data_IF_525888078563
#
_entry.id   IF_525888078563
#
_cell.length_a   1.000
_cell.length_b   1.000
_cell.length_c   1.000
_cell.angle_alpha   90.00
_cell.angle_beta   90.00
_cell.angle_gamma   90.00
#
_symmetry.space_group_name_H-M   'P 1'
#
loop_
_entity.id
_entity.type
_entity.pdbx_description
1 polymer ?
#
# COMPACT_ATOMS: atom_id res chain seq x y z
N UNK A 1 38.07 68.82 -20.07
CA UNK A 1 37.57 68.08 -18.30
C UNK A 1 36.15 67.44 -19.24
N UNK A 2 36.47 66.35 -18.69
CA UNK A 2 35.18 65.11 -19.33
C UNK A 2 35.04 64.35 -18.25
N UNK A 3 33.91 64.48 -17.49
CA UNK A 3 33.45 63.46 -16.79
C UNK A 3 32.86 62.12 -16.75
N UNK A 4 33.11 61.48 -16.56
CA UNK A 4 32.85 59.74 -16.76
C UNK A 4 32.08 59.46 -15.54
N UNK A 5 30.75 59.28 -15.60
CA UNK A 5 29.97 59.08 -14.43
C UNK A 5 29.83 56.85 -14.69
N UNK A 6 30.68 56.81 -13.55
CA UNK A 6 31.00 55.27 -13.64
C UNK A 6 29.51 54.89 -12.39
N UNK A 7 28.94 54.48 -13.87
CA UNK A 7 27.10 53.86 -13.44
C UNK A 7 27.51 52.40 -12.51
N UNK A 8 27.58 52.22 -10.81
CA UNK A 8 27.58 50.63 -11.00
C UNK A 8 26.42 50.08 -11.12
N UNK A 9 25.75 48.90 -12.09
CA UNK A 9 25.46 47.86 -12.19
C UNK A 9 25.31 46.78 -11.18
N UNK A 10 24.43 46.96 -9.85
CA UNK A 10 24.15 45.98 -8.88
C UNK A 10 23.46 44.90 -9.45
N UNK A 11 24.60 43.83 -9.94
CA UNK A 11 23.76 42.37 -10.37
C UNK A 11 23.56 41.98 -8.79
N UNK A 12 22.18 41.55 -8.62
CA UNK A 12 21.36 40.55 -7.82
C UNK A 12 21.60 39.67 -8.36
N UNK A 13 22.14 38.39 -6.95
CA UNK A 13 22.40 37.09 -7.70
C UNK A 13 20.59 36.58 -7.50
N UNK A 14 20.15 36.31 -8.47
CA UNK A 14 18.68 35.30 -9.01
C UNK A 14 19.44 33.75 -8.08
N UNK A 15 19.00 33.54 -6.80
CA UNK A 15 18.99 32.49 -5.96
C UNK A 15 17.86 31.39 -6.91
N UNK A 16 17.99 30.40 -7.74
CA UNK A 16 17.04 29.72 -8.35
C UNK A 16 16.27 28.76 -7.14
N UNK A 17 15.61 28.98 -6.45
CA UNK A 17 15.30 28.09 -5.32
C UNK A 17 14.51 26.89 -6.20
N UNK A 18 15.52 25.65 -6.42
CA UNK A 18 15.06 24.46 -7.37
C UNK A 18 14.05 24.00 -6.08
N UNK A 19 12.45 24.50 -6.10
CA UNK A 19 11.56 23.72 -5.68
C UNK A 19 11.68 21.99 -6.01
N UNK A 20 12.34 20.85 -4.66
CA UNK A 20 12.10 19.45 -5.21
C UNK A 20 10.84 19.89 -4.42
N UNK A 21 9.86 19.12 -6.42
CA UNK A 21 8.67 18.91 -6.12
C UNK A 21 8.68 17.18 -5.65
N UNK A 22 8.15 16.90 -4.11
CA UNK A 22 8.23 15.91 -3.68
C UNK A 22 6.77 15.38 -4.57
N UNK A 23 6.66 13.76 -5.69
CA UNK A 23 6.21 13.46 -6.50
C UNK A 23 5.05 13.56 -5.57
N UNK A 24 3.64 14.07 -6.24
CA UNK A 24 2.44 13.13 -5.08
C UNK A 24 2.59 12.31 -6.59
N UNK A 25 1.79 11.25 -6.32
CA UNK A 25 1.74 10.25 -7.06
C UNK A 25 0.27 10.60 -7.71
N UNK A 26 -0.19 10.56 -8.97
CA UNK A 26 -0.94 10.59 -9.65
C UNK A 26 -2.07 9.71 -9.49
N UNK A 27 -3.10 9.92 -9.34
CA UNK A 27 -4.25 9.10 -9.24
C UNK A 27 -4.83 8.33 -10.37
N UNK A 28 -4.55 6.69 -10.52
CA UNK A 28 -4.75 5.84 -11.49
C UNK A 28 -6.12 6.15 -12.31
N UNK A 29 -6.47 5.75 -13.15
CA UNK A 29 -7.72 5.57 -13.92
C UNK A 29 -8.16 4.50 -13.52
N UNK A 30 -9.22 4.69 -12.65
CA UNK A 30 -9.91 3.11 -11.84
C UNK A 30 -10.75 2.62 -13.29
N UNK A 31 -10.71 1.51 -13.97
CA UNK A 31 -11.06 0.92 -15.01
C UNK A 31 -12.47 -0.25 -14.47
N UNK A 32 -12.00 -0.49 -13.58
CA UNK A 32 -13.10 -1.52 -12.75
C UNK A 32 -13.01 -1.53 -11.32
N UNK A 33 -14.37 -0.98 -11.17
CA UNK A 33 -14.39 -0.65 -9.26
C UNK A 33 -15.14 -1.37 -8.45
N UNK A 34 -15.28 -2.61 -8.98
CA UNK A 34 -16.33 -3.60 -8.60
C UNK A 34 -15.86 -4.17 -6.88
N UNK A 35 -14.77 -3.78 -6.60
CA UNK A 35 -14.40 -4.30 -4.93
C UNK A 35 -14.24 -2.54 -4.21
N UNK A 36 -14.38 -2.15 -5.10
CA UNK A 36 -13.79 -0.28 -4.20
C UNK A 36 -15.13 -0.49 -3.44
N UNK A 37 -15.99 -0.81 -2.60
CA UNK A 37 -16.62 -0.97 -1.61
C UNK A 37 -16.40 -1.28 -0.39
N UNK A 38 -16.87 -1.12 1.06
CA UNK A 38 -16.79 -1.72 1.62
C UNK A 38 -17.65 -3.29 2.34
N UNK A 39 -16.45 -3.90 2.96
CA UNK A 39 -17.88 -5.26 3.49
C UNK A 39 -19.29 -5.19 3.74
N UNK A 40 -19.89 -6.25 3.71
CA UNK A 40 -21.38 -5.95 4.49
C UNK A 40 -21.01 -5.73 6.02
N UNK A 41 -21.71 -4.87 6.79
CA UNK A 41 -21.77 -4.48 7.90
C UNK A 41 -20.76 -2.99 7.95
N UNK A 42 -19.66 -2.82 7.33
CA UNK A 42 -18.74 -1.38 7.83
C UNK A 42 -19.37 -0.54 6.78
N UNK A 43 -19.63 0.79 6.98
CA UNK A 43 -19.41 2.38 6.22
C UNK A 43 -18.23 2.53 5.87
N UNK A 44 -16.60 2.39 6.07
CA UNK A 44 -15.60 2.25 5.65
C UNK A 44 -14.90 1.49 5.41
N UNK A 45 -13.99 1.11 4.94
CA UNK A 45 -12.59 0.25 5.10
C UNK A 45 -11.53 1.00 4.05
N UNK A 46 -10.48 0.42 4.08
CA UNK A 46 -9.11 0.76 3.40
C UNK A 46 -8.85 -0.60 2.50
N UNK A 47 -8.87 -0.38 0.80
CA UNK A 47 -8.52 -1.35 0.12
C UNK A 47 -7.15 -1.09 -0.87
N UNK A 48 -6.28 -2.10 -0.29
CA UNK A 48 -4.97 -1.87 -0.63
C UNK A 48 -4.38 -3.37 -2.17
N UNK A 49 -3.79 -2.38 -2.88
CA UNK A 49 -2.90 -3.76 -3.47
C UNK A 49 -1.51 -3.54 -3.37
N UNK A 50 -0.93 -4.08 -2.57
CA UNK A 50 0.71 -4.50 -2.16
C UNK A 50 1.29 -5.45 -2.37
N UNK A 51 2.96 -5.06 -2.27
CA UNK A 51 3.94 -6.10 -2.96
C UNK A 51 4.93 -6.40 -1.43
N UNK A 52 5.18 -6.97 -1.11
CA UNK A 52 5.94 -7.28 0.42
C UNK A 52 7.50 -7.22 -0.18
N UNK A 53 7.94 -6.92 -1.53
CA UNK A 53 9.25 -6.48 -1.68
C UNK A 53 9.40 -4.90 -1.91
N UNK A 54 8.72 -4.42 -2.17
CA UNK A 54 8.38 -2.71 -2.23
C UNK A 54 8.70 -2.42 -1.32
N UNK A 55 9.64 -1.33 -1.23
CA UNK A 55 10.43 -0.64 -0.29
C UNK A 55 8.80 0.26 0.66
N UNK A 56 8.12 1.11 -0.83
CA UNK A 56 7.23 2.27 0.05
C UNK A 56 5.47 1.29 0.65
N UNK A 57 5.62 0.26 0.08
CA UNK A 57 4.86 -0.60 0.69
C UNK A 57 5.36 -0.65 2.36
N UNK A 58 6.93 -1.04 2.27
CA UNK A 58 7.34 -1.36 3.98
C UNK A 58 7.65 0.05 4.81
N UNK A 59 7.48 0.63 4.11
CA UNK A 59 7.63 2.19 4.46
C UNK A 59 6.32 2.42 5.11
N UNK A 60 5.14 2.16 4.56
CA UNK A 60 3.71 3.20 4.81
C UNK A 60 3.24 1.55 5.40
N UNK A 61 3.46 0.78 5.59
CA UNK A 61 2.94 -0.37 6.21
C UNK A 61 2.36 0.48 7.73
N UNK A 62 3.46 0.67 8.20
CA UNK A 62 2.88 0.98 9.23
C UNK A 62 1.91 2.34 9.91
N UNK A 63 2.00 3.23 8.71
CA UNK A 63 0.94 3.79 9.00
C UNK A 63 -0.25 3.93 8.70
N UNK A 64 -0.29 2.95 7.43
CA UNK A 64 -1.86 1.64 7.48
C UNK A 64 -2.27 1.21 8.77
N UNK A 65 -1.47 0.75 8.95
CA UNK A 65 -1.85 -0.25 10.18
C UNK A 65 -2.42 0.48 11.58
N UNK A 66 -1.57 1.31 11.71
CA UNK A 66 -1.82 2.92 12.51
C UNK A 66 -3.66 3.36 12.55
N UNK A 67 -3.32 3.05 11.24
CA UNK A 67 -4.76 4.12 10.54
C UNK A 67 -6.23 3.02 11.09
N UNK A 68 -5.71 1.52 10.52
CA UNK A 68 -6.97 0.60 10.74
C UNK A 68 -7.28 0.47 11.69
N UNK A 69 -6.41 0.53 12.97
CA UNK A 69 -6.31 0.31 14.59
C UNK A 69 -7.05 1.43 15.03
N UNK A 70 -6.85 2.61 14.87
CA UNK A 70 -7.33 4.02 15.01
C UNK A 70 -8.96 4.34 14.85
N UNK A 71 -8.92 4.04 14.03
CA UNK A 71 -10.62 3.87 13.29
C UNK A 71 -11.48 2.95 13.06
N UNK A 72 -10.50 1.68 13.89
CA UNK A 72 -11.26 0.28 13.86
C UNK A 72 -11.56 0.03 12.19
N UNK A 73 -11.22 0.53 11.22
CA UNK A 73 -12.00 0.21 9.90
C UNK A 73 -11.51 -1.20 9.23
N UNK A 74 -12.32 -1.66 8.62
CA UNK A 74 -11.85 -3.07 8.01
C UNK A 74 -10.58 -2.66 6.97
N UNK A 75 -9.10 -3.29 6.84
CA UNK A 75 -8.92 -3.34 5.88
C UNK A 75 -8.41 -4.85 4.78
N UNK A 76 -8.37 -4.59 3.44
CA UNK A 76 -8.86 -5.08 2.67
C UNK A 76 -7.67 -5.16 1.98
N UNK A 77 -7.04 -6.36 1.56
CA UNK A 77 -5.65 -6.19 0.82
C UNK A 77 -5.52 -7.15 -0.37
N UNK A 78 -4.82 -6.84 -1.19
CA UNK A 78 -4.76 -7.66 -2.37
C UNK A 78 -3.31 -7.73 -2.37
N UNK A 79 -2.78 -9.03 -2.93
CA UNK A 79 -1.28 -9.33 -3.25
C UNK A 79 -0.63 -8.99 -4.48
N UNK A 80 -0.27 -7.90 -4.97
CA UNK A 80 0.28 -7.34 -6.59
C UNK A 80 1.47 -6.96 -6.56
N UNK A 81 2.72 -8.18 -6.70
CA UNK A 81 3.43 -8.66 -6.50
C UNK A 81 3.94 -8.17 -8.07
N UNK A 82 5.16 -6.91 -8.42
CA UNK A 82 5.16 -6.52 -9.30
C UNK A 82 6.15 -6.92 -10.24
N UNK A 83 6.74 -6.88 -11.34
CA UNK A 83 7.54 -8.19 -12.13
C UNK A 83 8.66 -7.74 -11.88
N UNK A 84 9.19 -6.87 -11.46
CA UNK A 84 10.96 -6.51 -11.09
C UNK A 84 11.51 -6.49 -9.97
N UNK A 85 10.20 -6.90 -8.87
CA UNK A 85 10.19 -7.84 -7.38
C UNK A 85 10.80 -8.83 -8.07
N UNK A 86 11.80 -9.35 -7.13
CA UNK A 86 12.36 -10.77 -7.35
C UNK A 86 11.82 -12.19 -6.62
N UNK A 87 11.67 -12.03 -5.45
CA UNK A 87 10.87 -12.85 -4.29
C UNK A 87 9.10 -12.42 -4.06
N UNK A 88 8.97 -11.18 -4.44
CA UNK A 88 7.81 -10.77 -4.39
C UNK A 88 6.31 -11.90 -3.95
N UNK A 89 6.42 -12.22 -5.25
CA UNK A 89 5.40 -13.36 -6.02
C UNK A 89 5.42 -14.27 -4.75
N UNK A 90 6.80 -15.09 -4.40
CA UNK A 90 6.52 -16.00 -3.34
C UNK A 90 6.54 -15.86 -2.03
N UNK A 91 6.82 -14.31 -1.63
CA UNK A 91 6.62 -13.69 -0.66
C UNK A 91 4.82 -14.28 -0.40
N UNK A 92 4.04 -13.06 -1.60
CA UNK A 92 2.75 -13.40 -1.70
C UNK A 92 2.27 -14.83 -1.12
N UNK A 93 2.77 -15.84 -2.16
CA UNK A 93 2.45 -17.25 -1.89
C UNK A 93 2.30 -17.24 -0.22
N UNK A 94 3.50 -17.39 0.31
CA UNK A 94 3.94 -17.63 1.92
C UNK A 94 2.60 -17.50 2.82
N UNK A 95 2.69 -15.40 2.11
CA UNK A 95 1.28 -14.84 3.17
C UNK A 95 0.14 -15.52 2.88
N UNK A 96 -0.38 -15.76 1.76
CA UNK A 96 -1.78 -16.63 1.71
C UNK A 96 -1.49 -18.24 2.32
N UNK A 97 -0.92 -18.63 2.19
CA UNK A 97 -0.17 -20.26 2.88
C UNK A 97 -0.86 -20.01 4.56
N UNK A 98 0.35 -18.71 5.19
CA UNK A 98 -0.41 -18.50 6.54
C UNK A 98 -1.41 -18.06 6.93
N UNK A 99 -2.42 -17.32 5.59
CA UNK A 99 -3.67 -16.57 5.94
C UNK A 99 -4.80 -17.92 5.60
N UNK A 100 -4.46 -18.82 5.41
CA UNK A 100 -5.22 -19.85 4.93
C UNK A 100 -5.49 -20.32 6.28
N UNK A 101 -4.24 -20.40 7.58
CA UNK A 101 -4.35 -20.68 8.59
C UNK A 101 -5.42 -19.96 9.58
N UNK A 102 -5.56 -18.76 9.84
CA UNK A 102 -6.22 -17.96 9.95
C UNK A 102 -5.54 -16.76 9.12
N UNK A 103 -6.72 -15.66 9.15
CA UNK A 103 -6.20 -14.03 8.43
C UNK A 103 -5.52 -13.34 9.12
N UNK A 104 -5.87 -13.25 10.75
CA UNK A 104 -4.65 -12.54 11.15
C UNK A 104 -2.99 -12.91 11.45
N UNK A 105 -2.75 -14.35 11.33
CA UNK A 105 -1.89 -15.14 10.87
C UNK A 105 -1.17 -14.71 9.62
N UNK A 106 -1.57 -14.53 8.69
CA UNK A 106 -1.51 -13.93 7.17
C UNK A 106 -1.14 -12.30 7.75
N UNK A 107 -1.56 -11.55 8.02
CA UNK A 107 -1.79 -10.12 8.49
C UNK A 107 -0.11 -10.07 9.07
N UNK A 108 -0.45 -10.36 10.38
CA UNK A 108 1.26 -10.83 11.03
C UNK A 108 2.50 -11.13 10.01
N UNK A 109 2.26 -12.47 9.41
CA UNK A 109 3.47 -12.92 8.57
C UNK A 109 3.75 -11.65 7.21
N UNK A 110 2.83 -11.00 6.80
CA UNK A 110 3.08 -9.52 6.11
C UNK A 110 3.59 -8.59 6.65
N UNK A 111 3.09 -8.39 7.88
CA UNK A 111 3.95 -7.25 8.73
C UNK A 111 5.51 -7.83 9.62
N UNK A 112 5.38 -8.79 9.42
CA UNK A 112 6.85 -9.31 10.08
C UNK A 112 7.90 -9.02 9.08
N UNK A 113 7.30 -9.49 7.54
CA UNK A 113 8.43 -9.29 6.51
C UNK A 113 8.47 -7.95 6.19
N UNK A 114 7.58 -7.00 6.14
CA UNK A 114 8.00 -5.52 5.64
C UNK A 114 8.70 -5.37 6.72
N UNK A 115 9.01 -5.60 8.27
CA UNK A 115 9.63 -5.31 9.42
C UNK A 115 11.43 -5.88 9.41
N UNK A 116 11.37 -6.92 8.16
CA UNK A 116 12.50 -7.23 7.93
C UNK A 116 13.41 -6.96 6.27
N UNK A 117 11.98 -6.66 5.90
CA UNK A 117 12.34 -6.20 3.91
C UNK A 117 13.81 -6.01 3.63
N UNK A 118 14.36 -5.22 4.52
CA UNK A 118 15.87 -4.37 4.45
C UNK A 118 16.94 -5.72 4.19
N UNK A 119 16.42 -7.07 4.97
CA UNK A 119 17.53 -8.28 5.09
C UNK A 119 16.82 -9.08 4.47
N UNK A 120 16.32 -9.26 3.24
CA UNK A 120 15.90 -9.93 2.48
C UNK A 120 15.97 -9.41 0.68
N UNK A 121 17.21 -10.12 0.39
CA UNK A 121 17.69 -9.76 -1.06
C UNK A 121 17.54 -10.74 -2.05
N UNK A 122 17.05 -12.03 -1.66
CA UNK A 122 17.07 -13.12 -2.22
C UNK A 122 15.80 -14.00 -2.03
N UNK A 123 15.37 -15.01 -2.17
CA UNK A 123 14.33 -16.22 -2.46
C UNK A 123 14.98 -17.40 -1.39
N UNK A 124 15.99 -17.34 -1.03
CA UNK A 124 16.91 -18.16 0.16
C UNK A 124 16.48 -17.03 1.58
N UNK A 125 16.84 -15.91 1.50
CA UNK A 125 16.63 -15.00 2.42
C UNK A 125 15.08 -15.08 3.01
N UNK A 126 14.10 -14.95 1.80
CA UNK A 126 12.43 -14.79 2.46
C UNK A 126 12.57 -15.88 2.73
N UNK A 127 13.64 -17.31 2.52
CA UNK A 127 12.89 -18.93 2.78
C UNK A 127 12.97 -18.91 4.88
N UNK A 128 14.53 -18.06 4.77
CA UNK A 128 14.91 -18.12 5.98
C UNK A 128 14.00 -17.06 7.21
N UNK A 129 13.65 -16.11 6.07
CA UNK A 129 12.56 -15.29 7.54
C UNK A 129 11.27 -15.95 7.59
N UNK A 130 10.86 -16.62 6.76
CA UNK A 130 9.38 -17.32 6.69
C UNK A 130 10.05 -18.47 7.64
N UNK A 131 11.29 -19.12 7.61
CA UNK A 131 11.28 -20.09 8.74
C UNK A 131 11.24 -19.73 9.87
N UNK A 132 11.59 -18.42 10.10
CA UNK A 132 11.65 -17.92 11.46
C UNK A 132 10.51 -17.22 12.17
N UNK A 133 9.66 -16.85 11.07
CA UNK A 133 8.09 -16.76 11.65
C UNK A 133 7.51 -17.92 12.14
N UNK A 134 7.31 -19.08 11.11
CA UNK A 134 6.56 -20.01 11.34
C UNK A 134 7.38 -20.63 12.83
N UNK A 135 8.77 -20.36 13.05
CA UNK A 135 8.82 -20.97 14.49
C UNK A 135 8.46 -20.03 15.53
N UNK A 136 8.63 -19.01 15.65
CA UNK A 136 7.52 -17.71 16.37
C UNK A 136 6.58 -18.25 16.62
N UNK A 137 5.63 -19.13 15.86
CA UNK A 137 4.21 -19.13 16.01
C UNK A 137 4.25 -20.52 15.97
N UNK A 138 5.28 -21.63 16.47
CA UNK A 138 5.06 -23.22 16.45
C UNK A 138 4.24 -23.91 15.40
N UNK A 139 4.96 -23.21 14.21
CA UNK A 139 4.03 -23.56 13.11
C UNK A 139 5.22 -24.52 12.33
N UNK A 140 4.65 -25.60 11.93
CA UNK A 140 5.91 -26.94 11.05
C UNK A 140 5.75 -26.32 9.98
N UNK A 141 7.10 -25.54 9.12
CA UNK A 141 6.93 -25.62 7.34
C UNK A 141 7.21 -26.50 6.58
N UNK A 142 6.97 -26.83 5.77
CA UNK A 142 6.65 -27.82 4.72
C UNK A 142 7.77 -27.20 3.79
N UNK A 143 8.84 -28.12 3.60
CA UNK A 143 9.51 -27.91 2.58
C UNK A 143 9.15 -27.53 1.09
N UNK A 144 7.94 -27.72 0.68
CA UNK A 144 6.79 -27.20 -0.48
C UNK A 144 5.85 -26.69 0.01
N UNK A 145 5.55 -25.02 0.38
CA UNK A 145 4.82 -24.26 0.39
C UNK A 145 3.37 -24.72 -0.14
N UNK A 146 3.47 -24.73 -1.89
CA UNK A 146 2.29 -24.91 -1.96
C UNK A 146 2.32 -25.97 -3.54
N UNK A 147 2.18 -26.89 -3.38
CA UNK A 147 2.70 -28.04 -4.08
C UNK A 147 1.26 -28.62 -5.31
N UNK A 148 0.61 -27.88 -5.41
CA UNK A 148 -0.80 -27.97 -5.73
C UNK A 148 -0.72 -26.26 -6.48
N UNK A 149 -0.32 -25.57 -6.33
CA UNK A 149 -0.14 -24.23 -6.96
C UNK A 149 -1.98 -23.34 -5.85
N UNK A 150 -2.19 -23.87 -5.75
CA UNK A 150 -3.90 -23.05 -4.82
C UNK A 150 -3.30 -21.80 -4.39
N UNK A 151 -2.00 -21.61 -3.29
CA UNK A 151 -1.65 -20.12 -2.95
C UNK A 151 -1.32 -19.19 -4.51
N UNK A 152 -0.22 -19.84 -5.01
CA UNK A 152 -0.13 -19.39 -6.27
C UNK A 152 -1.20 -18.46 -7.33
N UNK A 153 -2.36 -19.47 -7.33
CA UNK A 153 -3.55 -18.84 -7.78
C UNK A 153 -4.34 -18.02 -7.51
N UNK A 154 -4.14 -17.73 -5.85
CA UNK A 154 -5.02 -16.53 -5.16
C UNK A 154 -3.99 -15.49 -5.80
N UNK A 155 -2.79 -15.36 -5.61
CA UNK A 155 -1.75 -14.41 -5.74
C UNK A 155 -2.18 -14.02 -7.54
N UNK A 156 -2.03 -14.80 -8.14
CA UNK A 156 -2.37 -14.38 -9.95
C UNK A 156 -3.93 -13.84 -10.03
N UNK A 157 -4.86 -14.27 -9.31
CA UNK A 157 -6.33 -13.84 -9.41
C UNK A 157 -6.17 -12.63 -9.10
N UNK A 158 -5.85 -11.87 -7.62
CA UNK A 158 -5.20 -10.72 -6.95
C UNK A 158 -4.51 -9.41 -7.95
N UNK A 159 -3.17 -10.54 -8.77
CA UNK A 159 -3.22 -9.21 -10.15
C UNK A 159 -3.83 -9.26 -11.57
N UNK A 160 -4.35 -10.39 -11.92
CA UNK A 160 -5.67 -10.11 -12.52
C UNK A 160 -6.49 -8.98 -12.31
N UNK A 161 -6.63 -8.81 -11.00
CA UNK A 161 -7.77 -8.04 -10.51
C UNK A 161 -6.92 -6.63 -10.36
N UNK A 162 -6.03 -6.57 -9.58
CA UNK A 162 -5.39 -5.13 -10.15
C UNK A 162 -5.26 -4.74 -11.67
N UNK A 163 -4.98 -5.69 -12.41
CA UNK A 163 -4.78 -5.42 -13.84
C UNK A 163 -6.11 -4.86 -14.23
N UNK A 164 -7.45 -5.25 -13.76
CA UNK A 164 -8.29 -4.68 -14.48
C UNK A 164 -8.92 -3.78 -14.32
N UNK A 165 -8.58 -3.33 -12.87
CA UNK A 165 -8.53 -2.13 -12.10
C UNK A 165 -8.08 -0.93 -12.53
N UNK A 166 -6.81 -1.12 -13.17
CA UNK A 166 -6.01 -0.25 -13.71
C UNK A 166 -4.57 0.07 -12.60
N UNK A 167 -4.45 -0.72 -11.58
CA UNK A 167 -3.21 -0.73 -10.94
C UNK A 167 -1.88 -0.93 -11.61
N UNK A 168 -1.07 -0.23 -11.58
CA UNK A 168 0.57 -0.27 -11.95
C UNK A 168 1.61 0.36 -10.98
N UNK A 169 1.36 0.45 -9.83
CA UNK A 169 1.97 0.62 -8.90
C UNK A 169 1.99 -0.04 -7.46
N UNK A 170 2.60 0.20 -6.51
CA UNK A 170 2.68 -0.21 -5.23
C UNK A 170 3.10 0.10 -3.97
N UNK A 171 2.32 1.03 -3.18
CA UNK A 171 0.99 0.51 -2.27
C UNK A 171 0.29 1.59 -3.46
N UNK A 172 -1.03 0.77 -3.74
CA UNK A 172 -1.93 1.61 -4.16
C UNK A 172 -3.21 1.44 -3.43
N UNK A 173 -3.80 2.38 -2.68
CA UNK A 173 -4.62 2.51 -1.35
C UNK A 173 -5.61 3.49 -1.78
N UNK A 174 -6.91 3.24 -1.35
CA UNK A 174 -8.40 3.54 -1.34
C UNK A 174 -9.20 3.25 -0.33
N UNK A 175 -9.10 4.40 0.31
CA UNK A 175 -10.02 4.74 1.53
C UNK A 175 -11.92 4.40 0.10
N UNK A 176 -12.96 3.56 0.92
CA UNK A 176 -14.10 3.20 0.12
C UNK A 176 -15.05 3.38 1.56
N UNK A 177 -16.36 4.21 1.30
CA UNK A 177 -17.21 4.34 1.39
C UNK A 177 -18.71 3.47 0.89
N UNK A 178 -20.00 3.37 1.92
CA UNK A 178 -21.44 2.66 1.69
C UNK A 178 -21.77 4.15 1.66
N UNK A 179 -21.37 5.00 1.36
CA UNK A 179 -22.27 6.76 1.29
C UNK A 179 -21.60 7.59 0.75
N UNK A 180 -21.51 8.16 -0.62
CA UNK A 180 -21.52 8.92 -1.19
C UNK A 180 -22.18 10.34 -1.06
N UNK A 181 -21.39 11.41 -1.05
CA UNK A 181 -22.36 12.82 -1.29
C UNK A 181 -21.34 13.53 -2.12
N UNK A 182 -20.60 13.14 -3.18
CA UNK A 182 -19.76 13.56 -4.25
C UNK A 182 -19.59 12.10 -5.52
N UNK A 183 -20.65 11.47 -5.32
CA UNK A 183 -20.66 10.68 -6.77
C UNK A 183 -19.64 9.54 -7.23
N UNK A 184 -18.44 9.50 -6.25
CA UNK A 184 -17.84 8.10 -5.91
C UNK A 184 -17.60 7.60 -4.78
N UNK A 185 -17.88 6.40 -4.87
CA UNK A 185 -17.51 5.66 -3.54
C UNK A 185 -16.46 5.40 -2.37
N UNK A 186 -15.35 5.93 -3.44
CA UNK A 186 -13.63 5.50 -2.80
C UNK A 186 -13.24 7.27 -3.63
N UNK A 187 -11.78 6.94 -2.75
CA UNK A 187 -11.21 7.94 -2.90
C UNK A 187 -9.38 7.29 -2.90
N UNK A 188 -8.80 7.65 -3.57
CA UNK A 188 -7.37 6.96 -3.80
C UNK A 188 -6.39 7.56 -3.01
N UNK A 189 -5.71 7.43 -1.87
CA UNK A 189 -4.59 7.76 -0.78
C UNK A 189 -3.13 7.97 -1.81
N UNK A 190 -2.48 9.18 -2.68
CA UNK A 190 -1.28 9.06 -3.20
C UNK A 190 -0.72 10.21 -2.29
N UNK A 191 -0.49 10.74 -1.30
CA UNK A 191 -0.26 11.18 -0.36
C UNK A 191 -0.39 10.42 1.26
N UNK A 192 0.02 9.54 1.93
CA UNK A 192 0.31 8.82 2.75
C UNK A 192 0.14 9.88 3.96
N UNK A 193 0.85 11.04 4.07
CA UNK A 193 0.37 11.63 5.32
C UNK A 193 -1.04 12.84 5.40
N UNK A 194 -1.44 12.70 4.40
CA UNK A 194 -3.03 12.89 4.28
C UNK A 194 -3.94 11.76 4.60
N UNK A 195 -3.53 10.66 4.73
CA UNK A 195 -4.52 9.02 5.01
C UNK A 195 -5.08 9.66 6.26
N UNK A 196 -4.94 10.24 7.41
CA UNK A 196 -5.56 10.65 8.50
C UNK A 196 -7.06 11.38 8.04
N UNK A 197 -6.65 12.61 7.71
CA UNK A 197 -7.32 13.98 7.51
C UNK A 197 -8.34 13.20 6.45
N UNK A 198 -8.13 12.31 5.53
CA UNK A 198 -8.93 11.60 4.73
C UNK A 198 -9.91 10.88 5.32
N UNK A 199 -9.68 10.26 6.47
CA UNK A 199 -10.60 9.48 6.96
C UNK A 199 -11.00 10.03 7.91
N UNK A 200 -10.46 11.27 8.80
CA UNK A 200 -11.85 11.93 9.65
C UNK A 200 -12.68 12.52 8.49
N UNK A 201 -12.63 12.67 7.61
CA UNK A 201 -13.53 13.46 6.25
C UNK A 201 -14.57 12.07 5.98
N UNK A 202 -13.86 10.88 5.56
CA UNK A 202 -15.00 10.15 5.68
C UNK A 202 -15.92 9.64 6.69
N UNK A 203 -15.68 9.76 7.62
CA UNK A 203 -16.23 9.60 8.95
C UNK A 203 -17.51 10.41 9.13
N UNK A 204 -17.08 11.97 8.94
CA UNK A 204 -17.80 12.87 9.07
C UNK A 204 -19.14 12.69 7.76
N UNK A 205 -18.54 12.16 6.48
CA UNK A 205 -19.56 11.55 5.20
C UNK A 205 -20.91 10.60 5.91
N UNK A 206 -20.23 9.73 6.40
CA UNK A 206 -20.96 8.45 6.72
C UNK A 206 -21.70 8.84 7.58
N UNK A 207 -21.05 9.43 8.96
CA UNK A 207 -22.29 10.11 10.14
C UNK A 207 -22.92 10.95 10.10
N UNK A 208 -22.81 12.05 8.89
CA UNK A 208 -23.94 13.19 8.64
C UNK A 208 -25.12 12.35 8.38
N UNK A 209 -25.28 11.38 8.13
CA UNK A 209 -26.74 10.58 6.33
C UNK A 209 -27.35 9.95 7.51
N UNK A 210 -26.71 9.26 9.13
CA UNK A 210 -27.82 8.92 10.13
C UNK A 210 -28.48 10.18 11.21
N UNK A 211 -28.73 10.82 10.35
CA UNK A 211 -30.11 11.65 11.01
C UNK A 211 -31.25 12.09 10.20
#
# INVERSE_FOLDING_TARGET
MVNIRFRWALLLPVFLVAAMAFGQETPIQVRDASVLKPPPGAKIALIEFMDLECPVCGHDNPIIMDAVNKYHVPWIHYDFPLPQHNWSFEGAVYAQWFQAKSYDLGNAYRNFIYANQMQIETKSDLRNWTEKFAKMHNIALPFVIDPQGIYAARVKADVALGDRMGVDYTPTLWIVTNNYSHGKNYVQVTNFNDLYTMLDQAEAEVGNKTR
#
